data_IF_297969564512
#
_entry.id   IF_297969564512
#
_cell.length_a   1.000
_cell.length_b   1.000
_cell.length_c   1.000
_cell.angle_alpha   90.00
_cell.angle_beta   90.00
_cell.angle_gamma   90.00
#
_symmetry.space_group_name_H-M   'P 1'
#
loop_
_entity.id
_entity.type
_entity.pdbx_description
1 polymer ?
#
# COMPACT_ATOMS: atom_id res chain seq x y z
N UNK A 1 48.71 2.36 18.26
CA UNK A 1 47.34 1.65 18.10
C UNK A 1 46.67 2.66 17.97
N UNK A 2 45.69 2.62 16.62
CA UNK A 2 44.74 4.08 16.44
C UNK A 2 43.29 3.10 16.83
N UNK A 3 42.72 3.65 17.64
CA UNK A 3 41.55 3.33 18.56
C UNK A 3 40.43 3.69 16.79
N UNK A 4 39.71 2.90 16.64
CA UNK A 4 38.70 2.89 15.18
C UNK A 4 38.02 3.86 16.16
N UNK A 5 37.20 5.17 15.98
CA UNK A 5 36.01 5.60 16.26
C UNK A 5 34.94 4.42 15.08
N UNK A 6 34.86 3.83 16.28
CA UNK A 6 33.00 3.50 16.04
C UNK A 6 31.95 4.92 15.43
N UNK A 7 31.46 5.02 14.54
CA UNK A 7 30.45 5.38 14.29
C UNK A 7 29.02 5.17 14.48
N UNK A 8 29.26 5.57 15.64
CA UNK A 8 27.68 5.83 16.22
C UNK A 8 27.09 6.34 14.99
N UNK A 9 26.28 5.40 14.76
CA UNK A 9 25.18 6.02 13.47
C UNK A 9 23.86 6.31 14.47
N UNK A 10 23.56 7.43 14.38
CA UNK A 10 22.67 8.10 15.48
C UNK A 10 21.12 7.74 14.96
N UNK A 11 20.52 7.09 15.48
CA UNK A 11 19.20 5.90 15.29
C UNK A 11 17.84 7.28 15.20
N UNK A 12 18.31 8.60 15.42
CA UNK A 12 17.06 9.81 15.77
C UNK A 12 17.32 10.19 14.24
N UNK A 13 17.98 9.85 13.23
CA UNK A 13 17.38 10.70 11.79
C UNK A 13 17.09 9.26 10.63
N UNK A 14 16.37 8.64 10.94
CA UNK A 14 16.27 7.17 10.38
C UNK A 14 14.49 7.19 9.54
N UNK A 15 13.82 8.39 9.60
CA UNK A 15 12.21 8.20 9.99
C UNK A 15 11.82 8.73 8.91
N UNK A 16 11.13 8.30 7.68
CA UNK A 16 11.15 8.90 6.65
C UNK A 16 9.94 7.79 5.91
N UNK A 17 9.63 8.41 4.37
CA UNK A 17 8.46 7.60 4.02
C UNK A 17 9.38 6.47 2.78
N UNK A 18 8.56 5.19 2.75
CA UNK A 18 9.15 4.63 1.78
C UNK A 18 7.87 4.55 0.99
N UNK A 19 8.83 4.53 -1.27
CA UNK A 19 7.31 4.13 -1.53
C UNK A 19 7.61 2.79 -2.28
N UNK A 20 6.54 1.61 -2.33
CA UNK A 20 6.48 1.09 -2.79
C UNK A 20 5.66 0.09 -3.73
N UNK A 21 6.05 -0.06 -5.68
CA UNK A 21 4.82 0.05 -6.30
C UNK A 21 4.79 -1.68 -6.64
N UNK A 22 3.44 -2.18 -6.44
CA UNK A 22 3.67 -3.15 -7.66
C UNK A 22 3.01 -3.49 -8.43
N UNK A 23 3.49 -4.48 -9.31
CA UNK A 23 3.02 -4.68 -11.04
C UNK A 23 4.42 -5.48 -11.32
N UNK A 24 4.43 -5.65 -12.43
CA UNK A 24 5.25 -7.42 -13.24
C UNK A 24 4.98 -6.02 -14.12
N UNK A 25 4.17 -5.30 -14.63
CA UNK A 25 3.99 -4.61 -15.94
C UNK A 25 5.04 -3.40 -15.67
N UNK A 26 4.91 -3.13 -14.64
CA UNK A 26 6.11 -1.45 -13.93
C UNK A 26 7.39 -2.18 -14.36
N UNK A 27 7.76 -3.66 -13.22
CA UNK A 27 8.71 -4.34 -13.47
C UNK A 27 9.68 -4.43 -14.45
N UNK A 28 8.77 -4.64 -15.55
CA UNK A 28 9.46 -4.67 -17.08
C UNK A 28 9.44 -3.42 -17.89
N UNK A 29 8.66 -2.75 -17.22
CA UNK A 29 8.98 -1.50 -18.25
C UNK A 29 8.55 -1.44 -19.40
N UNK A 30 6.80 -1.72 -19.14
CA UNK A 30 6.13 -1.52 -20.32
C UNK A 30 5.13 -0.75 -19.97
N UNK A 31 5.26 -0.22 -18.68
CA UNK A 31 3.89 1.23 -18.24
C UNK A 31 5.35 2.16 -17.48
N UNK A 32 5.14 3.39 -17.53
CA UNK A 32 5.82 4.43 -16.55
C UNK A 32 5.39 4.67 -15.34
N UNK A 33 6.39 4.36 -13.81
CA UNK A 33 5.92 4.52 -12.88
C UNK A 33 5.73 5.90 -12.52
N UNK A 34 4.22 6.66 -12.70
CA UNK A 34 4.05 7.53 -12.53
C UNK A 34 3.41 7.99 -11.27
N UNK A 35 2.80 6.88 -10.52
CA UNK A 35 2.45 6.48 -9.33
C UNK A 35 3.43 6.73 -7.94
N UNK A 36 5.05 6.61 -8.09
CA UNK A 36 5.75 6.47 -7.37
C UNK A 36 5.95 8.19 -7.68
N UNK A 37 6.37 8.63 -8.77
CA UNK A 37 6.87 9.96 -8.99
C UNK A 37 5.91 10.72 -8.35
N UNK A 38 4.46 10.91 -8.49
CA UNK A 38 3.15 11.88 -7.62
C UNK A 38 3.73 11.48 -6.29
N UNK A 39 3.89 10.36 -5.93
CA UNK A 39 3.22 10.23 -4.31
C UNK A 39 4.91 11.12 -3.60
N UNK A 40 6.02 10.96 -4.46
CA UNK A 40 7.53 11.91 -3.81
C UNK A 40 6.97 13.02 -4.14
N UNK A 41 6.35 13.70 -5.17
CA UNK A 41 5.82 15.40 -4.88
C UNK A 41 5.02 15.51 -3.75
N UNK A 42 4.47 14.55 -3.42
CA UNK A 42 2.83 14.75 -2.49
C UNK A 42 3.82 15.15 -1.14
N UNK A 43 4.84 14.19 -0.70
CA UNK A 43 5.36 13.95 0.45
C UNK A 43 6.49 15.21 0.58
N UNK A 44 6.91 15.32 -0.74
CA UNK A 44 8.23 16.65 -0.64
C UNK A 44 7.05 18.16 0.02
N UNK A 45 5.77 18.27 -0.79
CA UNK A 45 4.93 19.41 -0.42
C UNK A 45 4.40 19.10 0.97
N UNK A 46 4.24 17.64 1.90
CA UNK A 46 4.35 17.52 3.14
C UNK A 46 5.33 17.79 3.93
N UNK A 47 6.23 17.97 3.38
CA UNK A 47 7.70 17.69 4.23
C UNK A 47 7.79 16.66 4.63
N UNK A 48 7.36 15.56 4.53
CA UNK A 48 8.31 14.42 4.74
C UNK A 48 9.00 13.26 4.14
N UNK A 49 10.02 13.69 4.54
CA UNK A 49 11.64 12.82 3.84
C UNK A 49 11.01 11.50 3.30
N UNK A 50 11.38 11.31 1.96
CA UNK A 50 11.50 10.14 1.77
C UNK A 50 12.70 9.75 1.25
N UNK A 51 12.84 8.32 0.83
CA UNK A 51 14.64 7.66 0.84
C UNK A 51 14.66 6.76 -0.29
N UNK A 52 13.58 5.74 -0.24
CA UNK A 52 13.56 4.80 -1.09
C UNK A 52 11.77 4.40 -2.14
N UNK A 53 12.45 4.35 -3.31
CA UNK A 53 11.13 3.89 -4.05
C UNK A 53 11.90 2.53 -4.70
N UNK A 54 10.89 1.53 -4.44
CA UNK A 54 11.34 0.23 -5.01
C UNK A 54 10.07 -0.31 -5.91
N UNK A 55 10.39 -1.07 -6.68
CA UNK A 55 9.28 -1.46 -7.60
C UNK A 55 9.58 -3.41 -7.53
N UNK A 56 8.28 -3.87 -7.83
CA UNK A 56 8.24 -5.20 -7.14
C UNK A 56 7.13 -5.81 -7.95
N UNK A 57 7.77 -6.94 -9.20
CA UNK A 57 6.35 -7.35 -9.88
C UNK A 57 5.30 -8.63 -7.86
N UNK A 58 4.22 -9.01 -9.06
CA UNK A 58 2.87 -9.46 -8.18
C UNK A 58 3.67 -11.19 -7.85
N UNK A 59 4.76 -10.95 -6.86
CA UNK A 59 5.66 -12.36 -6.09
C UNK A 59 5.09 -12.22 -4.71
N UNK A 60 4.59 -13.12 -3.96
CA UNK A 60 4.11 -13.07 -2.73
C UNK A 60 5.72 -12.87 -1.79
N UNK A 61 6.71 -13.66 -1.80
CA UNK A 61 8.02 -13.53 -1.27
C UNK A 61 8.52 -13.00 -1.13
N UNK A 62 8.72 -11.77 -2.18
CA UNK A 62 9.47 -10.88 -2.99
C UNK A 62 9.04 -9.62 -2.46
N UNK A 63 7.49 -9.62 -2.63
CA UNK A 63 6.80 -8.22 -1.68
C UNK A 63 6.79 -9.11 -0.36
N UNK A 64 6.63 -9.88 0.38
CA UNK A 64 6.96 -9.51 1.83
C UNK A 64 8.32 -9.11 2.31
N UNK A 65 8.92 -9.84 1.84
CA UNK A 65 10.91 -8.80 1.94
C UNK A 65 10.60 -7.71 2.53
N UNK A 66 10.12 -7.22 1.17
CA UNK A 66 10.28 -5.86 0.75
C UNK A 66 9.39 -4.68 1.45
N UNK A 67 8.24 -5.50 2.00
CA UNK A 67 7.44 -4.99 3.41
C UNK A 67 8.73 -5.11 4.97
N UNK A 68 8.76 -6.26 5.19
CA UNK A 68 9.90 -6.21 6.34
C UNK A 68 10.87 -5.37 6.30
N UNK A 69 11.77 -5.50 5.09
CA UNK A 69 12.99 -4.80 5.03
C UNK A 69 12.49 -2.72 5.28
N UNK A 70 11.26 -2.62 4.32
CA UNK A 70 10.95 -1.02 4.98
C UNK A 70 10.43 -0.87 6.45
N UNK A 71 9.84 -1.87 6.93
CA UNK A 71 9.38 -1.66 8.41
C UNK A 71 10.40 -2.19 8.91
N UNK A 72 11.79 -2.04 9.01
CA UNK A 72 12.74 -1.92 9.79
C UNK A 72 13.29 -0.53 9.80
N UNK A 73 13.28 -0.09 8.52
CA UNK A 73 14.18 1.16 8.27
C UNK A 73 13.21 2.19 8.14
N UNK A 74 12.11 2.54 7.72
CA UNK A 74 10.90 3.55 7.83
C UNK A 74 9.85 3.24 8.93
N UNK A 75 8.65 4.97 8.84
CA UNK A 75 8.03 4.82 9.80
C UNK A 75 7.10 4.59 8.61
N UNK A 76 7.08 5.06 7.31
CA UNK A 76 5.52 5.10 6.96
C UNK A 76 6.01 4.19 5.70
N UNK A 77 4.86 3.39 4.63
CA UNK A 77 5.56 3.02 3.76
C UNK A 77 4.10 2.80 3.04
N UNK A 78 3.96 3.80 1.85
CA UNK A 78 3.04 3.81 1.00
C UNK A 78 3.08 3.17 -0.31
N UNK A 79 2.14 2.27 -0.10
CA UNK A 79 2.30 1.10 -1.32
C UNK A 79 1.05 1.44 -2.24
N UNK A 80 1.09 0.90 -3.91
CA UNK A 80 0.97 1.29 -4.90
C UNK A 80 0.19 -0.01 -5.75
N UNK A 81 -0.46 -0.24 -6.22
CA UNK A 81 -0.64 -1.62 -6.88
C UNK A 81 -1.26 -3.03 -6.12
N UNK A 82 -1.92 -3.45 -7.23
CA UNK A 82 -2.31 -5.02 -6.85
C UNK A 82 -3.46 -5.23 -5.66
N UNK A 83 -4.31 -4.22 -5.58
CA UNK A 83 -5.81 -4.25 -5.18
C UNK A 83 -6.42 -4.47 -5.45
N UNK A 84 -6.83 -4.78 -6.94
CA UNK A 84 -7.78 -5.70 -7.94
C UNK A 84 -8.34 -6.70 -7.28
N UNK A 85 -9.47 -7.27 -7.85
CA UNK A 85 -10.13 -8.49 -8.00
C UNK A 85 -9.08 -9.98 -8.13
N UNK A 86 -8.40 -9.76 -9.00
CA UNK A 86 -7.56 -10.58 -9.88
C UNK A 86 -6.99 -11.58 -8.76
N UNK A 87 -6.33 -12.63 -9.62
CA UNK A 87 -5.85 -13.36 -8.84
C UNK A 87 -4.58 -13.10 -8.19
N UNK A 88 -3.54 -12.27 -9.27
CA UNK A 88 -2.44 -11.90 -9.04
C UNK A 88 -2.54 -10.26 -8.52
N UNK A 89 -3.42 -9.82 -7.56
CA UNK A 89 -3.52 -8.67 -6.94
C UNK A 89 -3.47 -9.40 -5.07
N UNK A 90 -2.40 -9.28 -5.01
CA UNK A 90 -1.80 -10.20 -3.49
C UNK A 90 -1.52 -9.23 -2.61
N UNK A 91 -1.87 -8.02 -2.46
CA UNK A 91 -1.22 -6.90 -1.81
C UNK A 91 -1.64 -6.82 -0.49
N UNK A 92 -2.88 -6.82 -0.56
CA UNK A 92 -3.63 -6.51 0.94
C UNK A 92 -3.08 -8.07 1.90
N UNK A 93 -3.68 -9.29 0.93
CA UNK A 93 -3.21 -10.59 1.79
C UNK A 93 -1.82 -10.92 2.15
N UNK A 94 -0.62 -10.36 1.08
CA UNK A 94 0.66 -10.37 1.48
C UNK A 94 0.90 -9.55 2.97
N UNK A 95 0.24 -8.24 2.77
CA UNK A 95 0.88 -7.43 4.45
C UNK A 95 0.04 -8.13 5.81
N UNK A 96 -1.01 -8.64 5.04
CA UNK A 96 -1.96 -9.49 6.81
C UNK A 96 -0.64 -10.27 7.07
N UNK A 97 -0.45 -11.14 5.74
CA UNK A 97 0.33 -12.33 6.30
C UNK A 97 2.47 -12.10 7.03
N UNK A 98 2.46 -10.86 6.69
CA UNK A 98 3.52 -10.63 7.08
C UNK A 98 3.74 -10.25 8.54
N UNK A 99 2.75 -9.61 8.82
CA UNK A 99 2.34 -9.36 10.32
C UNK A 99 1.45 -10.17 11.19
N UNK A 100 1.18 -11.56 10.50
CA UNK A 100 0.40 -12.47 11.05
C UNK A 100 -0.81 -12.05 11.79
N UNK A 101 -1.68 -11.17 10.81
CA UNK A 101 -2.64 -10.42 11.26
C UNK A 101 -4.02 -11.18 10.57
N UNK A 102 -4.86 -11.50 11.03
CA UNK A 102 -6.20 -12.28 10.06
C UNK A 102 -6.68 -10.83 9.33
N UNK A 103 -7.33 -11.83 7.77
CA UNK A 103 -8.19 -10.49 7.36
C UNK A 103 -9.39 -10.48 7.89
N UNK A 104 -9.80 -9.91 7.88
CA UNK A 104 -11.79 -9.71 7.97
C UNK A 104 -12.12 -9.42 7.06
N UNK A 105 -13.57 -9.66 6.85
CA UNK A 105 -14.30 -8.96 5.98
C UNK A 105 -15.41 -7.85 6.44
N UNK A 106 -15.27 -6.56 5.61
CA UNK A 106 -16.07 -5.41 5.80
C UNK A 106 -17.04 -5.19 4.98
N UNK A 107 -18.65 -5.15 5.98
CA UNK A 107 -19.73 -4.85 4.95
C UNK A 107 -19.71 -3.59 4.59
N UNK A 108 -18.94 -2.50 5.08
CA UNK A 108 -19.32 -1.46 4.49
C UNK A 108 -19.17 -1.61 2.87
N UNK A 109 -17.29 -1.93 2.69
CA UNK A 109 -16.72 -2.43 1.62
C UNK A 109 -17.76 -2.93 0.36
N UNK A 110 -18.25 -4.26 1.23
CA UNK A 110 -19.38 -5.05 0.34
C UNK A 110 -20.47 -4.36 -0.32
N UNK A 111 -20.78 -3.28 0.45
CA UNK A 111 -22.33 -2.22 0.50
C UNK A 111 -21.66 -1.72 -1.11
N UNK A 112 -20.78 -1.03 -0.84
CA UNK A 112 -19.92 0.33 -1.85
C UNK A 112 -19.54 -0.56 -2.98
N UNK A 113 -19.08 -1.99 -3.51
CA UNK A 113 -18.80 -2.74 -4.63
C UNK A 113 -19.89 -3.14 -4.85
N UNK A 114 -21.10 -3.33 -4.40
CA UNK A 114 -22.24 -3.73 -4.72
C UNK A 114 -23.06 -2.52 -5.36
N UNK A 115 -23.12 -1.16 -5.22
CA UNK A 115 -23.65 0.00 -5.42
C UNK A 115 -22.55 0.38 -6.92
N UNK A 116 -21.53 0.56 -6.46
CA UNK A 116 -20.46 0.52 -8.13
C UNK A 116 -20.42 -0.52 -8.82
N UNK A 117 -20.66 -1.54 -8.99
CA UNK A 117 -20.34 -2.72 -10.05
C UNK A 117 -22.25 -2.62 -10.56
N UNK A 118 -23.35 -2.05 -10.15
CA UNK A 118 -24.56 -1.77 -10.85
C UNK A 118 -25.24 -2.59 -11.78
N UNK A 119 -24.45 -4.07 -11.23
CA UNK A 119 -25.34 -5.14 -12.35
C UNK A 119 -26.71 -5.33 -11.45
N UNK A 120 -27.64 -5.00 -12.12
CA UNK A 120 -28.82 -5.22 -11.10
C UNK A 120 -29.76 -6.70 -10.45
N UNK A 121 -28.59 -7.35 -10.09
CA UNK A 121 -29.03 -8.86 -9.43
C UNK A 121 -28.19 -10.09 -9.52
N UNK A 122 -26.78 -9.42 -9.66
CA UNK A 122 -25.91 -10.80 -10.22
C UNK A 122 -25.41 -10.28 -8.47
N UNK A 123 -24.96 -11.27 -7.57
CA UNK A 123 -24.08 -11.69 -6.34
C UNK A 123 -22.75 -11.32 -6.94
N UNK A 124 -22.05 -10.78 -5.84
CA UNK A 124 -20.32 -10.35 -6.08
C UNK A 124 -20.04 -11.37 -6.12
N UNK A 125 -19.04 -11.97 -7.51
CA UNK A 125 -17.99 -13.13 -7.97
C UNK A 125 -17.22 -13.08 -6.17
N UNK A 126 -16.49 -13.87 -5.68
CA UNK A 126 -15.47 -14.59 -4.75
C UNK A 126 -14.25 -13.56 -4.78
N UNK A 127 -14.35 -13.45 -6.02
CA UNK A 127 -12.94 -12.52 -6.76
C UNK A 127 -12.90 -11.05 -6.10
N UNK A 128 -14.18 -10.38 -6.43
CA UNK A 128 -14.88 -8.82 -5.98
C UNK A 128 -15.27 -9.11 -4.79
N UNK A 129 -15.62 -10.04 -4.19
CA UNK A 129 -15.34 -9.80 -2.48
C UNK A 129 -14.22 -10.07 -1.89
N UNK A 130 -13.18 -10.56 -2.29
CA UNK A 130 -11.17 -10.69 -2.30
C UNK A 130 -11.13 -9.16 -1.87
N UNK A 131 -12.25 -8.12 -2.53
CA UNK A 131 -11.81 -6.84 -2.02
C UNK A 131 -12.57 -5.77 -0.60
N UNK A 132 -13.03 -6.66 -0.27
CA UNK A 132 -13.83 -6.51 1.17
C UNK A 132 -12.76 -6.93 2.01
N UNK A 133 -12.01 -7.86 2.05
CA UNK A 133 -10.97 -8.45 2.96
C UNK A 133 -10.01 -7.42 3.24
N UNK A 134 -10.17 -7.11 4.72
CA UNK A 134 -8.73 -5.82 5.50
C UNK A 134 -8.04 -6.77 6.45
N UNK A 135 -6.78 -6.05 6.68
CA UNK A 135 -5.95 -6.62 8.04
C UNK A 135 -6.79 -6.14 9.08
N UNK A 136 -7.17 -7.06 9.73
CA UNK A 136 -7.89 -6.49 10.87
C UNK A 136 -7.42 -5.61 12.28
N UNK A 137 -8.52 -4.55 12.28
CA UNK A 137 -7.82 -2.86 12.86
C UNK A 137 -7.61 -2.33 11.80
N UNK A 138 -7.67 -2.52 10.79
CA UNK A 138 -7.16 -1.30 9.92
C UNK A 138 -8.27 -0.45 9.18
N UNK A 139 -7.74 0.54 9.11
CA UNK A 139 -8.95 2.04 8.23
C UNK A 139 -9.35 1.61 6.77
N UNK A 140 -10.09 2.27 5.99
CA UNK A 140 -10.20 2.28 4.68
C UNK A 140 -10.37 3.50 4.32
N UNK A 141 -9.17 3.88 3.64
CA UNK A 141 -8.85 5.02 2.40
C UNK A 141 -10.51 4.79 1.08
N UNK A 142 -11.22 5.70 1.25
CA UNK A 142 -12.27 5.51 0.27
C UNK A 142 -12.10 5.60 -1.21
N UNK A 143 -12.21 4.73 -2.49
CA UNK A 143 -11.55 4.82 -3.74
C UNK A 143 -13.09 5.04 -3.83
N UNK A 144 -13.26 6.44 -4.69
CA UNK A 144 -14.62 7.03 -4.70
C UNK A 144 -14.87 6.62 -6.57
N UNK A 145 -13.86 6.24 -7.55
CA UNK A 145 -13.66 6.07 -8.65
C UNK A 145 -13.82 4.77 -8.64
N UNK A 146 -13.36 4.22 -7.86
CA UNK A 146 -12.84 2.94 -8.58
C UNK A 146 -13.65 1.62 -7.29
N UNK A 147 -13.34 0.42 -7.54
CA UNK A 147 -13.76 -0.78 -6.55
C UNK A 147 -12.63 -1.00 -5.43
N UNK A 148 -11.43 -1.23 -5.43
CA UNK A 148 -10.54 -1.24 -4.85
C UNK A 148 -9.79 -0.55 -3.36
N UNK A 149 -10.76 -0.49 -2.14
CA UNK A 149 -10.21 0.56 -1.09
C UNK A 149 -8.92 0.22 -0.75
N UNK A 150 -8.73 1.19 -0.57
CA UNK A 150 -7.05 1.46 -0.36
C UNK A 150 -6.91 1.27 1.70
N UNK A 151 -6.06 1.39 2.23
CA UNK A 151 -6.22 1.05 3.85
C UNK A 151 -4.55 1.65 4.40
N UNK A 152 -5.38 2.47 5.22
CA UNK A 152 -4.42 3.07 6.24
C UNK A 152 -4.29 1.77 7.68
N UNK A 153 -3.06 1.20 8.27
CA UNK A 153 -3.21 0.50 8.97
C UNK A 153 -1.94 0.39 9.73
N UNK A 154 -1.52 0.30 10.70
CA UNK A 154 -0.20 0.70 11.67
C UNK A 154 -0.47 -1.18 12.65
N UNK A 155 0.25 -2.01 11.37
CA UNK A 155 0.42 -3.44 12.15
C UNK A 155 1.54 -3.36 13.48
N UNK A 156 2.31 -2.72 13.44
CA UNK A 156 3.38 -2.35 14.54
C UNK A 156 3.31 -0.94 15.38
N UNK A 157 4.03 -0.78 16.39
CA UNK A 157 4.35 0.93 16.87
C UNK A 157 5.14 1.10 16.14
N UNK A 158 5.30 2.69 15.59
CA UNK A 158 6.16 3.88 14.66
C UNK A 158 6.09 2.74 13.32
N UNK A 159 5.45 2.03 12.93
CA UNK A 159 5.01 1.64 11.46
C UNK A 159 4.02 1.74 11.52
N UNK A 160 3.59 2.50 9.82
CA UNK A 160 2.18 2.69 9.27
C UNK A 160 2.28 2.49 7.72
N UNK A 161 1.35 1.53 7.19
CA UNK A 161 1.44 1.56 6.07
C UNK A 161 0.03 2.13 5.35
N UNK A 162 0.07 2.53 4.12
CA UNK A 162 -0.96 3.54 3.34
C UNK A 162 -0.85 2.20 2.08
N UNK A 163 -2.15 1.88 1.68
CA UNK A 163 -2.08 1.29 0.28
C UNK A 163 -3.18 1.79 -0.54
N UNK A 164 -2.56 2.28 -2.27
CA UNK A 164 -3.43 2.74 -2.96
C UNK A 164 -3.69 1.58 -4.24
N UNK A 165 -4.62 1.86 -4.91
CA UNK A 165 -4.81 1.06 -5.84
C UNK A 165 -3.74 1.58 -7.26
N UNK A 166 -3.45 0.73 -8.40
CA UNK A 166 -2.54 1.00 -9.36
C UNK A 166 -2.68 1.98 -9.90
N UNK A 167 -3.99 2.33 -10.08
CA UNK A 167 -4.87 3.15 -11.37
C UNK A 167 -4.50 4.51 -11.02
N UNK A 168 -3.80 5.61 -11.14
CA UNK A 168 -3.05 6.83 -11.30
C UNK A 168 -4.09 7.76 -10.64
N UNK A 169 -5.35 7.93 -11.36
CA UNK A 169 -6.73 8.79 -11.01
C UNK A 169 -7.00 8.12 -9.99
N UNK A 170 -7.61 7.31 -9.48
CA UNK A 170 -7.92 6.61 -8.44
C UNK A 170 -6.89 7.09 -7.09
N UNK A 171 -5.64 7.04 -6.81
CA UNK A 171 -4.99 7.28 -6.36
C UNK A 171 -4.59 8.62 -5.70
N UNK A 172 -4.61 9.32 -6.53
CA UNK A 172 -4.57 10.83 -6.44
C UNK A 172 -5.88 11.07 -6.42
N UNK A 173 -7.13 11.02 -6.33
CA UNK A 173 -8.22 11.36 -5.88
C UNK A 173 -7.96 10.61 -4.03
N UNK A 174 -8.05 9.54 -3.77
CA UNK A 174 -8.15 9.25 -2.54
C UNK A 174 -6.78 9.64 -2.01
N UNK A 175 -5.86 10.55 -2.27
CA UNK A 175 -4.81 10.78 -1.41
C UNK A 175 -5.08 12.47 -1.23
N UNK A 176 -6.26 13.13 -2.54
CA UNK A 176 -6.58 14.36 -1.70
C UNK A 176 -8.04 14.71 -1.04
N UNK A 177 -8.96 13.56 -0.63
CA UNK A 177 -9.53 13.09 -0.03
C UNK A 177 -10.00 12.70 1.67
N UNK A 178 -8.69 11.87 1.53
CA UNK A 178 -8.47 11.07 2.40
C UNK A 178 -7.00 10.96 3.62
N UNK A 179 -6.29 11.24 2.41
CA UNK A 179 -4.49 10.64 2.69
C UNK A 179 -3.86 11.66 3.20
N UNK A 180 -4.23 13.40 2.63
CA UNK A 180 -3.29 14.53 2.82
C UNK A 180 -3.67 14.99 4.40
N UNK A 181 -3.93 14.80 5.17
CA UNK A 181 -4.67 15.13 6.91
C UNK A 181 -3.60 14.57 7.59
#
# INVERSE_FOLDING_TARGET
MKKSKEITINKNNQYGAEILCIGSEILLGNIVNTNSQWIAEQLAILGVPHFRQTVIGDNPDRLKEAILEASNRSEILITTGGLGPTPDDITTKVIADTFKTPLEQRNDILIDLKNKLKNKNTELSESQKKQSLVPKGAKIINNYSGTAPGIFWSPRKNFTILTFPGVPSELKEMWAKEASE
#
